data_IF_677822619265
#
_entry.id   IF_677822619265
#
_cell.length_a   1.000
_cell.length_b   1.000
_cell.length_c   1.000
_cell.angle_alpha   90.00
_cell.angle_beta   90.00
_cell.angle_gamma   90.00
#
_symmetry.space_group_name_H-M   'P 1'
#
loop_
_entity.id
_entity.type
_entity.pdbx_description
1 polymer ?
#
# COMPACT_ATOMS: atom_id res chain seq x y z
N UNK A 1 -24.94 3.21 -0.71
CA UNK A 1 -24.54 2.76 -2.36
C UNK A 1 -24.32 1.91 -2.66
N UNK A 2 -25.09 0.83 -3.01
CA UNK A 2 -24.62 -0.75 -3.64
C UNK A 2 -23.49 -0.88 -5.27
N UNK A 3 -23.32 0.52 -5.52
CA UNK A 3 -22.36 0.50 -6.95
C UNK A 3 -21.18 1.25 -6.51
N UNK A 4 -20.06 0.95 -7.34
CA UNK A 4 -18.60 1.84 -7.22
C UNK A 4 -18.30 2.10 -8.80
N UNK A 5 -17.89 3.48 -9.07
CA UNK A 5 -18.20 4.30 -10.54
C UNK A 5 -16.59 4.15 -10.24
N UNK A 6 -15.82 3.57 -12.06
CA UNK A 6 -14.24 3.33 -11.94
C UNK A 6 -14.33 4.62 -13.05
N UNK A 7 -13.50 5.50 -12.46
CA UNK A 7 -13.03 6.24 -13.46
C UNK A 7 -11.87 6.29 -13.98
N UNK A 8 -11.87 6.59 -15.35
CA UNK A 8 -10.11 5.78 -16.11
C UNK A 8 -9.81 6.87 -16.77
N UNK A 9 -8.74 8.11 -16.69
CA UNK A 9 -8.24 8.81 -17.00
C UNK A 9 -7.44 9.71 -16.88
N UNK A 10 -6.76 10.65 -17.04
CA UNK A 10 -5.59 11.55 -16.75
C UNK A 10 -6.10 12.40 -15.55
N UNK A 11 -5.65 11.73 -14.44
CA UNK A 11 -5.11 11.77 -13.13
C UNK A 11 -4.38 12.33 -12.46
N UNK A 12 -4.02 12.77 -11.06
CA UNK A 12 -2.61 13.26 -10.69
C UNK A 12 -2.16 11.75 -9.73
N UNK A 13 -3.02 11.04 -9.58
CA UNK A 13 -3.11 9.61 -8.59
C UNK A 13 -4.15 9.01 -9.21
N UNK A 14 -4.41 7.38 -8.81
CA UNK A 14 -4.88 6.32 -8.62
C UNK A 14 -5.19 6.54 -7.07
N UNK A 15 -6.53 6.65 -6.65
CA UNK A 15 -7.14 7.23 -5.24
C UNK A 15 -8.83 6.54 -5.68
N UNK A 16 -9.41 6.09 -4.69
CA UNK A 16 -10.68 5.37 -4.06
C UNK A 16 -11.24 6.26 -3.10
N UNK A 17 -12.48 7.46 -3.73
CA UNK A 17 -13.06 8.35 -2.60
C UNK A 17 -14.26 8.23 -2.72
N UNK A 18 -15.17 8.46 -1.93
CA UNK A 18 -16.83 8.62 -2.01
C UNK A 18 -17.33 7.84 -2.85
N UNK A 19 -16.98 6.78 -3.18
CA UNK A 19 -17.87 5.72 -4.13
C UNK A 19 -17.59 5.55 -5.05
N UNK A 20 -16.10 6.87 -5.74
CA UNK A 20 -15.26 6.58 -6.72
C UNK A 20 -14.20 5.87 -6.94
N UNK A 21 -13.45 5.13 -7.59
CA UNK A 21 -12.02 4.28 -8.46
C UNK A 21 -11.98 5.61 -9.38
N UNK A 22 -10.76 6.57 -8.70
CA UNK A 22 -10.21 7.32 -9.82
C UNK A 22 -8.65 6.28 -10.38
N UNK A 23 -8.73 6.22 -11.47
CA UNK A 23 -7.80 5.07 -12.21
C UNK A 23 -6.94 6.20 -12.72
N UNK A 24 -6.07 6.75 -12.62
CA UNK A 24 -4.90 7.11 -13.26
C UNK A 24 -4.02 6.24 -14.11
N UNK A 25 -3.51 6.77 -15.68
CA UNK A 25 -3.11 5.74 -16.53
C UNK A 25 -1.74 6.34 -16.53
N UNK A 26 -1.04 4.98 -16.64
CA UNK A 26 0.78 5.62 -16.56
C UNK A 26 1.07 6.50 -17.83
N UNK A 27 0.26 6.22 -19.20
CA UNK A 27 0.71 6.63 -20.39
C UNK A 27 -0.87 7.08 -21.14
N UNK A 28 -1.62 8.20 -20.30
CA UNK A 28 -2.93 8.41 -21.04
C UNK A 28 -2.67 9.50 -22.80
N UNK A 29 -3.50 9.07 -23.36
CA UNK A 29 -5.14 7.88 -23.80
C UNK A 29 -4.43 6.40 -23.59
N UNK A 30 -3.49 5.87 -23.21
CA UNK A 30 -3.05 4.23 -23.81
C UNK A 30 -2.87 3.83 -22.29
N UNK A 31 -3.80 2.55 -22.67
CA UNK A 31 -3.95 1.55 -21.51
C UNK A 31 -3.18 0.59 -21.42
N UNK A 32 -2.18 0.09 -20.87
CA UNK A 32 -1.79 -1.32 -20.76
C UNK A 32 -2.32 -2.62 -20.44
N UNK A 33 -1.92 -3.60 -20.16
CA UNK A 33 -2.95 -5.26 -20.00
C UNK A 33 -2.47 -5.22 -18.80
N UNK A 34 -1.50 -4.59 -18.10
CA UNK A 34 -1.61 -4.73 -16.63
C UNK A 34 -2.20 -3.86 -16.20
N UNK A 35 -2.70 -2.63 -16.31
CA UNK A 35 -3.63 -1.39 -15.63
C UNK A 35 -4.89 -2.30 -16.17
N UNK A 36 -5.43 -2.97 -17.51
CA UNK A 36 -6.63 -3.39 -17.85
C UNK A 36 -7.10 -4.36 -16.61
N UNK A 37 -5.82 -4.96 -16.25
CA UNK A 37 -5.78 -6.49 -15.12
C UNK A 37 -6.12 -5.75 -14.13
N UNK A 38 -5.41 -4.56 -13.17
CA UNK A 38 -5.74 -3.49 -12.08
C UNK A 38 -7.43 -3.80 -12.18
N UNK A 39 -7.97 -3.01 -13.30
CA UNK A 39 -8.97 -2.63 -12.85
C UNK A 39 -10.25 -3.83 -12.77
N UNK A 40 -10.17 -4.89 -13.86
CA UNK A 40 -10.43 -5.70 -13.59
C UNK A 40 -10.45 -6.59 -12.21
N UNK A 41 -9.50 -6.35 -11.80
CA UNK A 41 -9.37 -7.28 -10.21
C UNK A 41 -10.22 -6.10 -9.38
N UNK A 42 -9.71 -5.05 -9.22
CA UNK A 42 -10.73 -4.01 -8.47
C UNK A 42 -12.58 -4.47 -8.86
N UNK A 43 -12.56 -4.72 -10.08
CA UNK A 43 -14.19 -5.04 -10.15
C UNK A 43 -14.33 -6.17 -9.22
N UNK A 44 -14.08 -7.28 -9.37
CA UNK A 44 -13.88 -8.72 -8.92
C UNK A 44 -13.74 -8.38 -7.67
N UNK A 45 -13.35 -8.01 -7.13
CA UNK A 45 -12.99 -7.70 -5.62
C UNK A 45 -14.41 -6.69 -5.27
N UNK A 46 -14.81 -5.69 -5.72
CA UNK A 46 -15.76 -5.24 -5.59
C UNK A 46 -17.20 -5.80 -5.67
N UNK A 47 -17.30 -7.02 -6.81
CA UNK A 47 -18.14 -7.94 -6.71
C UNK A 47 -18.71 -8.88 -5.76
N UNK A 48 -17.28 -9.33 -5.33
CA UNK A 48 -17.00 -10.49 -4.16
C UNK A 48 -17.20 -9.64 -3.16
N UNK A 49 -17.50 -8.55 -3.03
CA UNK A 49 -17.90 -7.39 -1.59
C UNK A 49 -19.30 -6.71 -1.75
N UNK A 50 -19.98 -7.64 -2.70
CA UNK A 50 -21.69 -7.14 -2.90
C UNK A 50 -21.57 -6.08 -3.86
N UNK A 51 -20.61 -5.11 -4.38
CA UNK A 51 -20.75 -4.18 -4.89
C UNK A 51 -21.02 -4.22 -6.48
N UNK A 52 -21.46 -3.49 -7.10
CA UNK A 52 -21.62 -3.67 -8.80
C UNK A 52 -20.67 -2.41 -9.14
N UNK A 53 -19.87 -2.82 -10.31
CA UNK A 53 -19.08 -1.50 -10.68
C UNK A 53 -19.45 -1.17 -12.38
N UNK A 54 -19.15 0.66 -12.12
CA UNK A 54 -19.80 1.06 -13.43
C UNK A 54 -18.46 1.95 -14.08
N UNK A 55 -18.25 1.65 -15.26
CA UNK A 55 -16.72 1.62 -16.11
C UNK A 55 -17.09 3.57 -16.85
N UNK A 56 -16.53 4.66 -16.28
CA UNK A 56 -16.45 5.66 -17.07
C UNK A 56 -15.18 6.18 -18.07
N UNK A 57 -15.05 6.28 -19.05
CA UNK A 57 -13.45 6.47 -19.40
C UNK A 57 -14.12 6.78 -21.34
N UNK A 58 -13.02 6.47 -22.02
CA UNK A 58 -13.39 7.01 -23.26
C UNK A 58 -13.33 5.98 -23.66
N UNK A 59 -14.14 5.90 -25.47
CA UNK A 59 -14.91 4.44 -25.64
C UNK A 59 -12.96 3.68 -26.87
N UNK A 60 -12.53 4.73 -26.80
CA UNK A 60 -11.47 3.47 -27.31
C UNK A 60 -10.60 2.70 -25.77
N UNK A 61 -10.66 3.45 -24.65
CA UNK A 61 -10.23 2.74 -23.55
C UNK A 61 -10.77 1.40 -23.34
N UNK A 62 -12.34 1.84 -22.98
CA UNK A 62 -13.58 1.07 -22.87
C UNK A 62 -13.31 -0.08 -23.87
N UNK A 63 -12.90 0.35 -25.20
CA UNK A 63 -12.90 -1.18 -26.38
C UNK A 63 -12.12 -1.72 -25.53
N UNK A 64 -10.53 -1.56 -25.31
CA UNK A 64 -9.57 -2.35 -24.93
C UNK A 64 -9.90 -3.26 -24.02
N UNK A 65 -10.94 -2.40 -22.89
CA UNK A 65 -10.93 -3.49 -21.60
C UNK A 65 -11.77 -4.75 -22.20
N UNK A 66 -12.95 -4.67 -22.89
CA UNK A 66 -13.61 -5.29 -23.40
C UNK A 66 -12.61 -6.40 -24.29
N UNK A 67 -12.18 -5.92 -25.41
CA UNK A 67 -10.85 -6.84 -25.77
C UNK A 67 -10.38 -7.89 -25.04
N UNK A 68 -9.50 -7.08 -23.93
CA UNK A 68 -8.85 -8.13 -22.93
C UNK A 68 -9.61 -9.15 -22.31
N UNK A 69 -10.54 -8.92 -21.64
CA UNK A 69 -11.60 -9.51 -21.06
C UNK A 69 -12.29 -10.98 -22.37
N UNK A 70 -12.16 -11.13 -23.33
CA UNK A 70 -12.47 -11.56 -23.88
C UNK A 70 -10.90 -12.94 -24.47
N UNK A 71 -10.16 -12.34 -24.62
CA UNK A 71 -8.64 -13.05 -24.62
C UNK A 71 -8.73 -13.85 -23.58
N UNK A 72 -8.72 -14.44 -22.41
CA UNK A 72 -9.03 -14.93 -21.23
C UNK A 72 -8.06 -15.67 -20.69
N UNK A 73 -6.99 -14.90 -20.60
CA UNK A 73 -5.50 -14.59 -19.73
C UNK A 73 -5.77 -14.88 -18.76
N UNK A 74 -5.46 -16.52 -17.59
CA UNK A 74 -5.05 -17.44 -16.23
C UNK A 74 -4.20 -16.31 -15.83
N UNK A 75 -3.00 -15.89 -16.49
CA UNK A 75 -1.53 -15.28 -15.73
C UNK A 75 -2.12 -14.26 -15.22
N UNK A 76 -1.70 -13.64 -14.47
CA UNK A 76 -1.33 -12.28 -13.80
C UNK A 76 -0.31 -11.98 -14.53
N UNK A 77 -0.51 -10.47 -14.99
CA UNK A 77 0.80 -10.01 -16.01
C UNK A 77 1.79 -9.28 -14.52
N UNK A 78 3.22 -9.39 -14.77
CA UNK A 78 4.01 -8.43 -14.18
C UNK A 78 3.38 -6.82 -15.11
N UNK A 79 4.43 -6.26 -13.99
CA UNK A 79 4.02 -4.53 -14.63
C UNK A 79 5.14 -4.32 -15.50
N UNK A 80 4.73 -3.66 -16.52
CA UNK A 80 5.88 -3.02 -17.12
C UNK A 80 6.61 -2.05 -16.95
N UNK A 81 7.64 -1.91 -17.44
CA UNK A 81 9.16 -0.76 -16.94
C UNK A 81 8.75 0.55 -16.81
N UNK A 82 7.77 0.84 -17.56
CA UNK A 82 7.18 2.37 -17.61
C UNK A 82 6.29 1.99 -16.76
N UNK A 83 5.87 1.36 -16.09
CA UNK A 83 5.26 1.71 -14.33
C UNK A 83 6.20 1.12 -13.24
N UNK A 84 7.25 0.90 -13.24
CA UNK A 84 8.14 0.80 -12.39
C UNK A 84 8.71 2.32 -11.74
N UNK A 85 8.05 2.95 -12.49
CA UNK A 85 8.70 4.45 -12.37
C UNK A 85 7.20 5.42 -12.43
N UNK A 86 5.84 5.63 -11.40
CA UNK A 86 5.36 6.24 -11.14
C UNK A 86 5.57 7.55 -10.76
N UNK A 87 5.28 8.33 -11.91
CA UNK A 87 5.53 9.72 -11.62
C UNK A 87 4.53 10.62 -10.93
N UNK A 88 3.33 10.16 -10.31
CA UNK A 88 2.24 10.61 -10.32
C UNK A 88 2.77 11.42 -8.69
N UNK A 89 3.34 11.52 -7.55
CA UNK A 89 3.68 12.22 -6.88
C UNK A 89 4.81 13.93 -7.32
N UNK A 90 4.42 14.92 -7.03
CA UNK A 90 5.18 15.66 -7.77
C UNK A 90 6.65 16.08 -7.39
N UNK A 91 6.67 15.74 -6.28
CA UNK A 91 8.31 15.79 -5.54
C UNK A 91 8.81 14.45 -5.40
N UNK A 92 8.20 13.01 -6.61
CA UNK A 92 8.82 12.31 -6.54
C UNK A 92 9.18 11.83 -7.39
N UNK A 93 10.39 10.84 -8.12
CA UNK A 93 10.38 10.45 -9.16
C UNK A 93 9.79 9.05 -9.59
N UNK A 94 8.96 8.65 -8.68
CA UNK A 94 8.39 7.75 -9.26
C UNK A 94 8.28 6.21 -8.28
N UNK A 95 7.54 5.30 -7.89
CA UNK A 95 7.31 4.47 -7.38
C UNK A 95 7.94 3.02 -7.67
N UNK A 96 8.54 2.42 -6.88
CA UNK A 96 9.62 1.03 -7.61
C UNK A 96 8.66 -0.27 -7.23
N UNK A 97 8.41 -0.81 -8.01
CA UNK A 97 7.24 -1.79 -7.97
C UNK A 97 7.96 -3.60 -7.37
N UNK A 98 9.50 -3.15 -7.60
CA UNK A 98 9.94 -4.66 -7.08
C UNK A 98 9.79 -5.31 -5.70
N UNK A 99 9.49 -4.11 -4.61
CA UNK A 99 9.35 -3.94 -3.01
C UNK A 99 7.47 -3.68 -2.51
N UNK A 100 6.61 -4.24 -1.48
CA UNK A 100 5.96 -3.26 -0.97
C UNK A 100 6.24 -3.07 0.09
N UNK A 101 5.61 -2.01 1.01
CA UNK A 101 6.08 -2.14 2.47
C UNK A 101 4.90 -1.80 3.58
N UNK A 102 4.73 -1.98 4.10
CA UNK A 102 3.48 -1.62 5.47
C UNK A 102 4.63 -0.78 6.29
N UNK A 103 4.47 0.07 6.77
CA UNK A 103 4.46 1.13 7.71
C UNK A 103 3.32 1.67 8.76
N UNK A 104 4.57 1.42 10.08
CA UNK A 104 3.65 1.41 11.91
C UNK A 104 4.44 2.62 12.66
N UNK A 105 4.22 3.50 12.80
CA UNK A 105 4.39 4.18 14.10
C UNK A 105 4.99 2.85 15.23
N UNK A 106 6.02 3.34 15.89
CA UNK A 106 6.94 3.11 17.03
C UNK A 106 5.77 1.85 17.70
N UNK A 107 4.94 2.11 18.38
CA UNK A 107 4.31 1.59 19.23
C UNK A 107 3.56 -0.02 18.82
N UNK A 108 3.05 0.81 17.52
CA UNK A 108 2.47 -0.52 16.81
C UNK A 108 3.07 -1.41 16.23
N UNK A 109 4.51 -0.94 15.68
CA UNK A 109 5.82 -1.80 14.85
C UNK A 109 6.17 -2.69 16.32
N UNK A 110 6.18 -2.01 17.66
CA UNK A 110 6.48 -3.26 18.77
C UNK A 110 5.78 -4.31 19.12
N UNK A 111 4.31 -3.95 18.84
CA UNK A 111 3.28 -4.96 19.10
C UNK A 111 3.41 -6.18 17.57
N UNK A 112 3.98 -5.29 16.86
CA UNK A 112 3.97 -6.84 15.13
C UNK A 112 5.40 -7.15 15.74
N UNK A 113 6.14 -6.49 16.35
CA UNK A 113 7.44 -7.90 16.39
C UNK A 113 7.51 -9.34 17.94
N UNK A 114 6.57 -8.00 19.10
CA UNK A 114 6.24 -8.99 19.79
C UNK A 114 5.14 -10.42 19.32
N UNK A 115 4.24 -10.04 18.54
CA UNK A 115 3.20 -11.04 18.02
C UNK A 115 3.68 -11.97 16.65
N UNK A 116 4.99 -11.21 15.92
CA UNK A 116 5.73 -11.65 15.39
C UNK A 116 4.81 -11.90 13.58
N UNK A 117 3.73 -10.81 13.49
CA UNK A 117 2.59 -11.12 12.62
C UNK A 117 2.45 -9.63 12.09
N UNK A 118 2.40 -8.97 11.11
CA UNK A 118 1.14 -8.05 10.61
C UNK A 118 -0.28 -8.96 10.84
N UNK A 119 -0.91 -7.98 11.34
CA UNK A 119 -2.56 -8.55 11.53
C UNK A 119 -3.47 -6.88 11.38
N UNK A 120 -4.61 -8.02 10.66
CA UNK A 120 -5.34 -7.05 10.36
C UNK A 120 -6.34 -6.00 11.35
N UNK A 121 -6.70 -4.91 11.20
CA UNK A 121 -7.38 -4.20 12.10
C UNK A 121 -8.09 -4.92 13.01
N UNK A 122 -8.95 -5.49 12.67
CA UNK A 122 -10.12 -6.52 12.98
C UNK A 122 -9.52 -7.69 13.95
N UNK A 123 -8.49 -7.75 13.67
CA UNK A 123 -7.80 -8.88 14.49
C UNK A 123 -6.64 -8.36 15.31
N UNK A 124 -5.81 -7.25 15.17
CA UNK A 124 -5.38 -6.89 16.01
C UNK A 124 -5.73 -5.52 17.05
N UNK A 125 -7.04 -5.53 16.91
CA UNK A 125 -8.46 -4.70 18.31
C UNK A 125 -9.22 -5.84 18.57
N UNK A 126 -9.72 -7.11 18.24
CA UNK A 126 -10.50 -7.58 18.30
C UNK A 126 -12.05 -6.95 18.32
N UNK A 127 -12.51 -5.85 17.28
CA UNK A 127 -13.37 -5.33 16.94
C UNK A 127 -14.06 -6.13 15.66
N UNK A 128 -15.49 -5.54 15.12
CA UNK A 128 -15.57 -5.54 13.83
C UNK A 128 -15.57 -4.56 12.75
N UNK A 129 -15.58 -4.76 11.58
CA UNK A 129 -15.27 -4.08 10.82
C UNK A 129 -15.97 -2.80 10.54
N UNK A 130 -17.48 -2.61 11.19
CA UNK A 130 -18.46 -1.88 11.57
C UNK A 130 -17.62 -1.21 12.69
N UNK A 131 -17.37 -1.57 13.62
CA UNK A 131 -16.93 -0.91 15.15
C UNK A 131 -15.50 0.34 14.90
N UNK A 132 -14.68 -0.35 14.02
CA UNK A 132 -13.36 0.14 13.42
C UNK A 132 -13.92 1.12 12.48
N UNK A 133 -14.73 1.51 11.26
CA UNK A 133 -15.16 2.53 10.51
C UNK A 133 -15.73 3.41 11.34
N UNK A 134 -16.46 3.19 12.15
CA UNK A 134 -17.04 4.49 12.98
C UNK A 134 -16.05 4.96 14.55
N UNK A 135 -14.91 4.47 14.61
CA UNK A 135 -13.96 5.11 15.04
C UNK A 135 -13.03 5.48 14.43
N UNK A 136 -12.77 5.12 13.18
CA UNK A 136 -11.76 6.15 12.32
C UNK A 136 -11.82 6.89 11.49
N UNK A 137 -10.87 7.98 11.57
CA UNK A 137 -11.27 9.54 10.97
C UNK A 137 -11.17 8.96 9.44
N UNK A 138 -10.29 8.52 8.58
CA UNK A 138 -9.85 7.76 7.43
C UNK A 138 -11.05 7.35 6.41
N UNK A 139 -11.48 6.48 7.65
CA UNK A 139 -12.56 5.43 6.61
C UNK A 139 -14.25 5.93 6.68
N UNK A 140 -14.14 6.74 6.56
CA UNK A 140 -15.30 7.75 6.53
C UNK A 140 -16.03 6.85 4.49
N UNK A 141 -15.22 6.90 3.79
CA UNK A 141 -15.13 6.63 2.59
C UNK A 141 -14.81 5.27 2.21
N UNK A 142 -13.46 4.80 3.01
CA UNK A 142 -13.22 3.60 2.75
C UNK A 142 -14.55 1.95 2.84
N UNK A 143 -14.45 1.02 1.51
CA UNK A 143 -15.58 -0.11 2.44
C UNK A 143 -14.88 -0.92 3.40
N UNK A 144 -15.98 -1.35 3.77
CA UNK A 144 -16.10 -1.52 5.44
C UNK A 144 -15.04 -2.74 5.81
N UNK A 145 -15.13 -3.37 4.58
CA UNK A 145 -14.19 -5.02 4.89
C UNK A 145 -12.60 -4.89 4.62
N UNK A 146 -12.25 -3.47 4.25
CA UNK A 146 -10.55 -2.39 4.16
C UNK A 146 -10.21 -2.69 5.57
N UNK A 147 -10.85 -2.99 6.98
CA UNK A 147 -10.58 -3.60 8.07
C UNK A 147 -10.42 -5.06 8.33
N UNK A 148 -10.78 -5.84 7.45
CA UNK A 148 -10.04 -7.18 7.56
C UNK A 148 -8.91 -7.43 6.67
N UNK A 149 -8.05 -6.58 6.02
CA UNK A 149 -6.96 -6.76 5.20
C UNK A 149 -5.83 -5.81 6.35
N UNK A 150 -4.56 -6.25 5.55
CA UNK A 150 -3.34 -5.26 5.76
C UNK A 150 -3.14 -4.80 4.81
N UNK A 151 -3.06 -3.61 4.31
CA UNK A 151 -2.81 -2.69 2.86
C UNK A 151 -1.26 -2.64 2.66
N UNK A 152 -0.67 -2.80 1.86
CA UNK A 152 0.63 -2.09 1.72
C UNK A 152 0.73 -1.18 0.60
N UNK A 153 1.81 -0.35 0.45
CA UNK A 153 2.57 0.77 -0.74
C UNK A 153 3.26 0.31 -1.21
N UNK A 154 3.35 0.86 -2.21
CA UNK A 154 4.58 0.36 -2.85
C UNK A 154 6.44 0.91 -2.23
N UNK A 155 7.30 0.08 -2.18
CA UNK A 155 8.32 -0.01 -1.56
C UNK A 155 8.84 1.53 -0.94
N UNK A 156 8.89 2.31 -1.97
CA UNK A 156 9.50 4.01 -2.07
C UNK A 156 8.67 4.96 -1.34
N UNK A 157 7.02 4.48 -1.07
CA UNK A 157 5.87 5.49 -0.99
C UNK A 157 6.03 5.79 0.09
N UNK A 158 5.71 7.70 0.39
CA UNK A 158 5.83 8.22 1.72
C UNK A 158 4.55 7.71 2.44
N UNK A 159 3.25 6.80 1.91
CA UNK A 159 2.16 7.14 2.13
C UNK A 159 1.50 7.22 3.67
N UNK A 160 2.52 5.93 3.74
CA UNK A 160 2.76 5.05 5.24
C UNK A 160 3.49 6.42 6.19
N UNK A 161 4.15 6.50 6.05
CA UNK A 161 4.95 7.74 6.92
C UNK A 161 3.89 8.84 6.99
N UNK A 162 3.73 9.20 6.49
CA UNK A 162 2.65 10.43 6.33
C UNK A 162 1.47 9.67 7.36
N UNK A 163 1.23 8.53 7.10
CA UNK A 163 -0.27 8.31 8.00
C UNK A 163 0.43 8.40 9.88
N UNK A 164 1.56 7.85 9.13
CA UNK A 164 2.22 7.91 11.21
C UNK A 164 2.42 9.51 11.73
N UNK A 165 2.61 10.29 10.92
CA UNK A 165 2.68 11.98 10.91
C UNK A 165 1.26 12.68 11.71
N UNK A 166 0.13 12.18 10.47
CA UNK A 166 -1.38 12.07 10.76
C UNK A 166 -1.82 11.56 12.47
N UNK A 167 -1.75 9.98 12.82
CA UNK A 167 -1.90 9.76 13.91
C UNK A 167 -1.33 10.66 14.99
N UNK A 168 0.24 10.95 14.85
CA UNK A 168 0.86 11.87 15.62
C UNK A 168 0.24 13.08 15.83
N UNK A 169 -0.06 13.94 15.20
CA UNK A 169 -0.73 15.29 15.15
C UNK A 169 -2.01 15.40 15.07
N UNK A 170 -3.01 14.29 15.04
CA UNK A 170 -4.20 14.21 15.29
C UNK A 170 -5.16 15.31 14.32
N UNK A 171 -4.30 15.66 13.07
CA UNK A 171 -4.54 16.46 11.67
C UNK A 171 -4.09 16.02 10.59
N UNK A 172 -4.37 16.23 9.47
CA UNK A 172 -3.99 15.62 8.15
C UNK A 172 -2.30 16.74 8.38
N UNK A 173 -0.73 16.26 7.57
CA UNK A 173 0.28 16.86 7.85
C UNK A 173 -0.14 18.00 6.82
N UNK A 174 0.73 18.93 6.50
CA UNK A 174 0.85 20.09 6.11
C UNK A 174 2.68 19.82 5.42
N UNK A 175 3.22 20.53 4.52
CA UNK A 175 4.49 20.40 3.39
C UNK A 175 5.51 21.01 5.02
N UNK A 176 5.33 21.53 6.18
CA UNK A 176 6.19 22.03 6.90
C UNK A 176 5.79 20.68 7.90
N UNK A 177 5.26 19.94 7.87
CA UNK A 177 5.36 18.60 8.85
C UNK A 177 6.00 17.92 8.12
N UNK A 178 5.94 17.68 7.20
CA UNK A 178 6.64 16.55 6.04
C UNK A 178 8.15 16.84 6.03
N UNK A 179 8.85 17.94 6.20
CA UNK A 179 10.07 18.73 6.02
C UNK A 179 11.12 17.77 7.06
N UNK A 180 12.30 18.32 7.28
CA UNK A 180 13.43 18.26 8.19
C UNK A 180 13.02 17.41 9.33
N UNK A 181 12.00 17.71 9.94
CA UNK A 181 11.92 17.17 11.40
C UNK A 181 10.87 16.29 11.42
N UNK A 182 10.00 15.83 10.33
CA UNK A 182 8.75 14.93 10.14
C UNK A 182 9.79 13.10 11.17
N UNK A 183 8.67 12.76 11.85
CA UNK A 183 8.77 11.35 12.52
C UNK A 183 8.16 10.42 11.65
N UNK A 184 9.52 9.89 11.59
CA UNK A 184 8.79 8.10 10.05
C UNK A 184 8.60 7.30 11.07
N UNK A 185 7.87 6.26 10.25
CA UNK A 185 7.31 4.94 10.98
C UNK A 185 8.56 3.89 10.90
N UNK A 186 8.43 2.66 11.27
CA UNK A 186 9.11 1.55 11.19
C UNK A 186 8.73 0.93 9.84
N UNK A 187 9.09 0.53 9.13
CA UNK A 187 8.97 0.04 7.49
C UNK A 187 9.23 -1.56 7.30
N UNK A 188 8.31 -2.38 7.02
CA UNK A 188 8.32 -3.83 7.30
C UNK A 188 8.13 -3.79 5.20
N UNK A 189 9.59 -4.35 4.94
CA UNK A 189 9.56 -4.49 3.08
C UNK A 189 9.47 -5.82 2.86
N UNK A 190 8.77 -6.36 1.91
CA UNK A 190 8.41 -7.83 0.81
C UNK A 190 8.61 -7.60 0.27
N UNK A 191 9.01 -8.49 -0.66
CA UNK A 191 9.12 -8.75 -2.06
C UNK A 191 8.04 -9.35 -2.91
N UNK A 192 7.64 -8.19 -3.15
CA UNK A 192 6.02 -8.15 -4.46
C UNK A 192 5.89 -9.50 -4.93
N UNK A 193 6.43 -9.86 -5.79
CA UNK A 193 6.77 -11.23 -6.83
C UNK A 193 6.55 -12.47 -5.85
N UNK A 194 6.77 -12.13 -4.36
CA UNK A 194 6.74 -13.57 -3.49
C UNK A 194 5.35 -13.21 -2.57
N UNK A 195 5.35 -11.77 -2.31
CA UNK A 195 3.90 -11.89 -1.40
C UNK A 195 2.50 -11.94 -2.05
N UNK A 196 2.32 -11.49 -3.35
CA UNK A 196 1.01 -11.85 -4.42
C UNK A 196 0.79 -12.74 -4.49
N UNK A 197 2.26 -14.21 -4.00
CA UNK A 197 1.61 -15.73 -3.87
C UNK A 197 0.69 -15.86 -2.57
N UNK A 198 0.55 -15.29 -1.61
CA UNK A 198 -0.27 -15.59 -0.27
C UNK A 198 -1.03 -15.70 -0.51
N UNK A 199 -1.97 -16.75 -0.06
CA UNK A 199 -2.82 -17.59 -0.03
C UNK A 199 -4.06 -16.76 0.04
N UNK A 200 -3.85 -15.42 1.13
CA UNK A 200 -4.93 -14.42 1.16
C UNK A 200 -4.25 -13.05 0.53
N UNK A 201 -3.84 -13.26 -0.41
CA UNK A 201 -3.71 -11.74 -1.11
C UNK A 201 -4.59 -11.47 -1.97
N UNK A 202 -4.82 -10.25 -1.88
CA UNK A 202 -6.22 -9.66 -2.86
C UNK A 202 -5.48 -8.31 -3.69
N UNK A 203 -5.85 -8.14 -4.99
CA UNK A 203 -5.54 -7.47 -5.42
C UNK A 203 -6.30 -6.54 -6.54
N UNK A 204 -6.58 -5.26 -5.97
CA UNK A 204 -7.60 -4.48 -5.91
C UNK A 204 -7.66 -3.34 -7.01
N UNK A 205 -6.46 -2.85 -7.01
CA UNK A 205 -6.24 -1.94 -8.32
C UNK A 205 -5.65 -0.43 -7.56
N UNK A 206 -5.88 -0.20 -6.40
CA UNK A 206 -5.35 1.06 -6.08
C UNK A 206 -3.91 0.97 -5.09
N UNK A 207 -4.17 -0.23 -4.16
CA UNK A 207 -2.82 -0.55 -3.30
C UNK A 207 -2.20 -1.57 -4.24
N UNK A 208 -1.04 -2.03 -4.25
CA UNK A 208 -0.20 -2.38 -4.81
C UNK A 208 -0.94 -4.38 -4.49
N UNK A 209 -1.25 -4.16 -3.09
CA UNK A 209 -1.28 -5.55 -2.96
C UNK A 209 -2.23 -5.39 -1.36
N UNK A 210 -2.71 -6.16 -0.88
CA UNK A 210 -3.60 -6.49 0.41
C UNK A 210 -3.59 -7.64 0.71
N UNK A 211 -3.29 -8.11 2.04
CA UNK A 211 -3.36 -9.67 2.72
C UNK A 211 -4.48 -9.79 3.74
N UNK A 212 -5.25 -10.34 3.19
CA UNK A 212 -6.56 -11.20 4.78
C UNK A 212 -5.69 -11.49 5.89
N UNK A 213 -6.61 -10.79 6.91
CA UNK A 213 -6.30 -11.29 8.33
C UNK A 213 -4.55 -11.43 8.82
N UNK A 214 -3.88 -11.92 8.45
CA UNK A 214 -2.33 -11.51 8.99
C UNK A 214 -1.59 -11.93 8.09
N UNK A 215 0.10 -11.83 8.12
CA UNK A 215 1.21 -12.15 7.07
C UNK A 215 2.44 -12.66 8.77
N UNK A 216 2.72 -13.44 8.45
CA UNK A 216 3.73 -13.87 9.28
C UNK A 216 5.35 -13.73 8.84
N UNK A 217 5.72 -12.70 10.51
CA UNK A 217 7.29 -12.26 9.48
C UNK A 217 8.30 -13.06 9.01
N UNK A 218 8.16 -13.78 10.03
CA UNK A 218 9.39 -15.02 9.37
C UNK A 218 9.35 -15.39 8.23
N UNK A 219 8.47 -15.57 7.37
CA UNK A 219 7.93 -16.25 6.27
C UNK A 219 8.12 -15.42 5.34
N UNK A 220 7.91 -13.89 5.66
CA UNK A 220 6.98 -13.15 4.41
C UNK A 220 8.51 -12.09 4.14
N UNK A 221 8.73 -11.63 5.31
CA UNK A 221 9.96 -10.03 5.50
C UNK A 221 10.36 -10.29 5.16
N UNK A 222 11.30 -9.51 4.01
CA UNK A 222 12.41 -9.25 3.38
C UNK A 222 13.67 -8.77 4.34
N UNK A 223 13.07 -7.17 5.06
CA UNK A 223 13.63 -6.46 5.97
C UNK A 223 12.75 -5.63 6.40
N UNK A 224 12.97 -4.97 7.93
CA UNK A 224 12.79 -4.16 8.83
C UNK A 224 13.36 -3.10 8.85
N UNK A 225 13.15 -1.94 8.58
CA UNK A 225 13.79 -0.63 8.74
C UNK A 225 13.48 0.29 9.56
N UNK A 226 14.33 0.30 10.41
CA UNK A 226 13.73 1.09 11.52
C UNK A 226 14.28 2.13 11.80
N UNK A 227 13.99 3.78 12.52
CA UNK A 227 14.81 4.82 12.22
C UNK A 227 15.58 4.49 13.81
N UNK A 228 16.76 5.03 13.72
CA UNK A 228 17.96 4.78 14.77
C UNK A 228 17.25 5.53 16.07
N UNK A 229 16.72 6.25 15.83
CA UNK A 229 16.19 7.30 17.08
C UNK A 229 15.47 5.96 18.34
N UNK A 230 14.67 5.28 17.37
CA UNK A 230 13.90 4.19 18.03
C UNK A 230 14.62 2.93 18.31
N UNK A 231 16.03 2.85 18.05
CA UNK A 231 17.28 1.43 18.39
C UNK A 231 17.02 1.20 19.78
N UNK A 232 17.07 1.50 20.88
CA UNK A 232 17.00 1.51 22.52
C UNK A 232 15.57 1.02 22.59
N UNK A 233 14.94 1.29 22.75
CA UNK A 233 13.21 0.96 22.90
C UNK A 233 13.38 -0.01 21.87
N UNK A 234 12.92 -0.30 20.28
CA UNK A 234 12.84 -1.17 19.37
C UNK A 234 13.49 -2.61 19.63
N UNK A 235 15.04 -2.56 20.22
CA UNK A 235 15.90 -3.96 20.12
C UNK A 235 15.44 -4.83 21.03
N UNK A 236 15.10 -4.64 22.23
CA UNK A 236 14.24 -5.96 23.05
C UNK A 236 12.57 -6.27 22.85
N UNK A 237 12.69 -6.42 21.52
CA UNK A 237 11.41 -6.62 20.97
C UNK A 237 12.05 -7.53 19.87
N UNK A 238 13.11 -7.71 19.36
CA UNK A 238 13.17 -8.42 18.46
C UNK A 238 13.28 -10.15 18.28
N UNK A 239 12.43 -11.00 17.92
CA UNK A 239 12.47 -12.25 17.95
C UNK A 239 13.75 -12.67 17.52
N UNK A 240 14.62 -13.56 18.15
CA UNK A 240 15.77 -14.32 17.88
C UNK A 240 15.91 -14.25 15.79
N UNK A 241 14.53 -15.12 15.52
CA UNK A 241 14.56 -15.04 14.17
C UNK A 241 14.11 -14.11 13.29
N UNK A 242 14.04 -13.26 13.62
CA UNK A 242 13.87 -12.28 12.80
C UNK A 242 15.29 -11.08 12.95
N UNK A 243 16.15 -10.74 13.41
CA UNK A 243 17.15 -10.19 14.02
C UNK A 243 18.44 -9.88 12.84
N UNK A 244 18.18 -10.88 11.94
CA UNK A 244 19.03 -10.60 10.75
C UNK A 244 18.44 -9.74 9.48
N UNK A 245 16.85 -9.44 10.00
CA UNK A 245 16.29 -8.54 9.01
C UNK A 245 15.81 -7.34 9.58
N UNK A 246 16.34 -6.73 10.97
CA UNK A 246 16.31 -5.55 10.89
C UNK A 246 17.49 -4.93 11.21
N UNK A 247 17.31 -3.52 10.27
CA UNK A 247 18.35 -2.84 10.09
C UNK A 247 17.88 -1.10 10.81
N UNK A 248 19.15 -0.50 11.17
CA UNK A 248 18.69 0.66 12.09
C UNK A 248 19.13 2.10 10.36
N UNK A 249 18.34 2.97 10.26
CA UNK A 249 18.83 3.77 9.59
C UNK A 249 18.73 5.47 10.39
N UNK A 250 19.54 6.12 10.18
CA UNK A 250 19.60 7.24 10.37
C UNK A 250 18.51 8.33 9.32
N UNK A 251 17.67 8.89 10.55
CA UNK A 251 17.02 10.26 9.19
C UNK A 251 17.77 11.52 9.41
N UNK A 252 18.32 11.66 8.55
CA UNK A 252 19.37 12.96 7.91
C UNK A 252 19.06 13.54 7.03
N UNK A 253 17.21 12.80 6.35
CA UNK A 253 16.72 13.44 5.15
C UNK A 253 16.10 14.69 5.34
N UNK A 254 15.87 15.62 4.04
CA UNK A 254 15.58 16.72 4.24
C UNK A 254 14.14 17.11 4.41
N UNK A 255 13.24 15.35 4.08
CA UNK A 255 11.86 15.64 4.14
C UNK A 255 11.55 13.85 3.91
N UNK A 256 9.94 13.86 3.96
CA UNK A 256 9.55 12.35 3.90
C UNK A 256 10.00 11.97 2.74
N UNK A 257 9.67 12.52 1.11
CA UNK A 257 9.86 11.58 0.19
C UNK A 257 11.50 10.93 -0.23
N UNK A 258 12.39 11.90 0.57
CA UNK A 258 13.91 11.59 0.44
C UNK A 258 14.23 10.90 1.43
N UNK A 259 13.51 10.83 2.70
CA UNK A 259 13.49 9.49 3.64
C UNK A 259 13.17 8.38 2.82
N UNK A 260 11.95 8.41 2.17
CA UNK A 260 11.46 7.09 1.60
C UNK A 260 12.15 6.33 0.42
N UNK A 261 12.89 7.35 -0.53
CA UNK A 261 14.17 6.73 -1.39
C UNK A 261 15.09 6.62 -0.90
N UNK A 262 15.60 6.90 0.35
CA UNK A 262 16.40 6.26 1.48
C UNK A 262 16.42 5.09 2.08
N UNK A 263 15.50 4.65 2.34
CA UNK A 263 14.61 3.52 2.78
C UNK A 263 14.78 2.71 1.93
N UNK A 264 14.21 2.85 0.85
CA UNK A 264 13.68 1.58 -0.32
C UNK A 264 15.28 1.25 -1.01
N UNK A 265 16.39 2.50 -1.05
CA UNK A 265 17.38 1.82 -1.77
C UNK A 265 18.50 1.01 -0.88
N UNK A 266 18.28 1.25 0.52
CA UNK A 266 18.62 0.42 1.50
C UNK A 266 18.49 -1.05 1.62
N UNK A 267 16.83 -1.02 1.45
CA UNK A 267 16.28 -2.55 1.88
C UNK A 267 16.50 -3.33 0.38
N UNK A 268 16.42 -2.64 -1.02
CA UNK A 268 17.17 -3.30 -1.64
C UNK A 268 18.23 -4.36 -1.63
N UNK A 269 18.98 -4.07 -0.78
CA UNK A 269 19.91 -4.93 -0.51
C UNK A 269 20.19 -6.07 0.42
N UNK A 270 18.50 -6.41 0.51
CA UNK A 270 17.80 -7.68 1.38
C UNK A 270 17.29 -8.57 0.67
N UNK A 271 16.63 -8.42 -1.02
CA UNK A 271 15.90 -8.70 -1.21
C UNK A 271 16.82 -10.22 -2.02
#
# INVERSE_FOLDING_TARGET
>A
MNYMLIKIGEFDISECWDGVFYKKLSDYPNITDWEIQNVLDFIRYEEENGRTCRIETQREILKKIEDYKQRKSKHRIAPPEIIKECTACPKYKGCMTDLVCHTSPLENAIKIMDSGCLLSPVIARGLTALELKNESRNAANDPQDYFEYIMFAWGNCQAGDRLVMERKLGRFPNDEDLGKDFTPGVRFFFCYDKLVKHPDATFEGVLPLKVKNRVVLSDWVSSIIVPDVYKQEFQSHIPQNLKSKVHYLKNDCADIWEWSGKVYEYAKHFV
#
